data_IF_044746497870
#
_entry.id   IF_044746497870
#
_cell.length_a   1.000
_cell.length_b   1.000
_cell.length_c   1.000
_cell.angle_alpha   90.00
_cell.angle_beta   90.00
_cell.angle_gamma   90.00
#
_symmetry.space_group_name_H-M   'P 1'
#
loop_
_entity.id
_entity.type
_entity.pdbx_description
1 polymer ?
#
# COMPACT_ATOMS: atom_id res chain seq x y z
N UNK A 1 -62.74 -16.33 -41.12
CA UNK A 1 -61.36 -16.25 -40.97
C UNK A 1 -60.69 -16.96 -39.90
N UNK A 2 -60.77 -18.70 -40.53
CA UNK A 2 -59.58 -18.86 -41.00
C UNK A 2 -57.94 -19.20 -40.50
N UNK A 3 -57.88 -19.94 -39.73
CA UNK A 3 -56.71 -20.98 -39.91
C UNK A 3 -55.24 -20.73 -40.21
N UNK A 4 -54.55 -21.62 -40.28
CA UNK A 4 -53.21 -21.15 -39.27
C UNK A 4 -52.15 -21.20 -39.98
N UNK A 5 -51.09 -22.14 -39.14
CA UNK A 5 -49.88 -22.53 -39.06
C UNK A 5 -48.81 -22.14 -40.20
N UNK A 6 -47.24 -22.41 -39.58
CA UNK A 6 -46.18 -21.92 -39.41
C UNK A 6 -45.15 -22.12 -40.57
N UNK A 7 -43.92 -21.71 -40.11
CA UNK A 7 -42.38 -22.15 -41.02
C UNK A 7 -42.57 -20.77 -42.36
N UNK A 8 -41.66 -19.74 -42.45
CA UNK A 8 -41.34 -18.89 -43.60
C UNK A 8 -39.60 -18.99 -43.11
N UNK A 9 -38.89 -19.88 -43.75
CA UNK A 9 -37.33 -19.85 -43.76
C UNK A 9 -36.98 -19.15 -44.85
N UNK A 10 -35.41 -17.90 -44.45
CA UNK A 10 -34.23 -17.53 -45.18
C UNK A 10 -34.33 -16.85 -46.41
N UNK A 11 -33.16 -16.45 -46.91
CA UNK A 11 -32.17 -16.01 -46.22
C UNK A 11 -31.58 -14.62 -46.76
N UNK A 12 -30.88 -13.30 -46.28
CA UNK A 12 -30.32 -12.34 -46.93
C UNK A 12 -29.36 -11.87 -46.48
N UNK A 13 -28.02 -12.13 -46.80
CA UNK A 13 -26.73 -11.92 -47.21
C UNK A 13 -25.98 -11.51 -46.05
N UNK A 14 -24.95 -12.42 -45.70
CA UNK A 14 -23.64 -11.78 -45.05
C UNK A 14 -22.92 -10.92 -46.51
N UNK A 15 -23.20 -9.82 -45.99
CA UNK A 15 -21.35 -8.76 -46.38
C UNK A 15 -21.50 -7.81 -45.45
N UNK A 16 -20.34 -8.10 -45.24
CA UNK A 16 -19.22 -7.40 -44.41
C UNK A 16 -19.59 -5.42 -44.27
N UNK A 17 -19.85 -5.05 -42.87
CA UNK A 17 -19.23 -3.89 -42.75
C UNK A 17 -18.85 -3.80 -41.32
N UNK A 18 -17.74 -3.84 -41.39
CA UNK A 18 -16.78 -3.70 -39.98
C UNK A 18 -16.86 -1.93 -39.94
N UNK A 19 -17.43 -1.46 -39.32
CA UNK A 19 -17.47 0.34 -38.54
C UNK A 19 -19.01 0.11 -38.00
N UNK A 20 -18.43 -0.01 -36.95
CA UNK A 20 -19.98 1.04 -35.88
C UNK A 20 -19.81 0.49 -34.90
N UNK A 21 -19.29 0.45 -34.13
CA UNK A 21 -19.03 0.31 -32.77
C UNK A 21 -18.42 1.35 -31.89
N UNK A 22 -18.70 2.64 -31.68
CA UNK A 22 -18.02 3.67 -30.79
C UNK A 22 -18.79 3.68 -29.25
N UNK A 23 -17.49 3.38 -28.94
CA UNK A 23 -17.65 3.60 -27.02
C UNK A 23 -19.25 4.40 -26.48
N UNK A 24 -20.07 3.60 -25.53
CA UNK A 24 -20.89 4.19 -25.13
C UNK A 24 -19.88 4.35 -23.22
N UNK A 25 -19.66 5.64 -22.40
CA UNK A 25 -19.36 5.40 -21.23
C UNK A 25 -20.32 5.70 -20.09
N UNK A 26 -20.64 4.49 -19.43
CA UNK A 26 -21.50 5.21 -18.33
C UNK A 26 -20.25 5.10 -17.13
N UNK A 27 -20.50 6.39 -16.92
CA UNK A 27 -19.77 7.77 -16.27
C UNK A 27 -20.41 8.56 -15.33
N UNK A 28 -21.32 8.31 -14.18
CA UNK A 28 -21.84 9.18 -13.49
C UNK A 28 -20.48 10.37 -13.51
N UNK A 29 -20.68 11.35 -14.22
CA UNK A 29 -19.68 12.65 -14.27
C UNK A 29 -19.08 13.06 -12.72
N UNK A 30 -17.87 12.55 -12.32
CA UNK A 30 -16.77 13.38 -11.22
C UNK A 30 -16.62 14.62 -11.84
N UNK A 31 -16.75 15.42 -11.24
CA UNK A 31 -16.63 16.55 -12.18
C UNK A 31 -15.20 16.76 -11.91
N UNK A 32 -14.32 16.17 -13.21
CA UNK A 32 -12.75 16.74 -13.24
C UNK A 32 -13.20 18.65 -13.81
N UNK A 33 -12.84 19.00 -12.64
CA UNK A 33 -12.52 20.16 -13.05
C UNK A 33 -10.99 20.28 -14.16
N UNK A 34 -11.70 20.69 -15.38
CA UNK A 34 -10.59 21.26 -16.20
C UNK A 34 -10.52 22.48 -16.25
N UNK A 35 -9.89 23.46 -15.34
CA UNK A 35 -9.88 24.72 -15.18
C UNK A 35 -7.99 24.71 -16.30
N UNK A 36 -8.01 25.25 -17.25
CA UNK A 36 -7.46 25.55 -18.50
C UNK A 36 -6.03 26.09 -17.76
N UNK A 37 -4.95 25.59 -17.86
CA UNK A 37 -3.77 25.39 -17.19
C UNK A 37 -3.15 27.07 -17.40
N UNK A 38 -3.96 28.02 -17.91
CA UNK A 38 -3.50 29.87 -18.93
C UNK A 38 -4.17 30.85 -17.94
N UNK A 39 -4.35 30.43 -16.42
CA UNK A 39 -5.42 31.36 -15.82
C UNK A 39 -5.05 31.60 -14.45
N UNK A 40 -4.42 30.66 -13.92
CA UNK A 40 -3.54 31.31 -12.19
C UNK A 40 -2.11 31.30 -12.12
N UNK A 41 -1.82 32.39 -13.01
CA UNK A 41 -0.66 32.92 -12.55
C UNK A 41 -0.93 33.83 -10.78
N UNK A 42 -0.69 32.83 -9.90
CA UNK A 42 -0.80 33.79 -8.72
C UNK A 42 1.00 34.30 -8.70
N UNK A 43 0.92 35.24 -8.57
CA UNK A 43 1.85 36.52 -8.52
C UNK A 43 2.42 36.09 -6.54
N UNK A 44 3.24 35.25 -6.69
CA UNK A 44 4.41 34.81 -5.41
C UNK A 44 5.27 36.37 -5.65
N UNK A 45 5.09 37.09 -4.22
CA UNK A 45 6.19 37.60 -4.20
C UNK A 45 7.67 36.91 -4.20
N UNK A 46 8.44 37.62 -4.49
CA UNK A 46 9.97 37.45 -4.71
C UNK A 46 10.39 36.87 -3.20
N UNK A 47 11.13 35.28 -3.08
CA UNK A 47 10.23 34.59 -2.05
C UNK A 47 11.23 34.60 -0.94
N UNK A 48 10.12 35.19 -0.09
CA UNK A 48 10.72 35.10 1.42
C UNK A 48 11.05 33.92 2.01
N UNK A 49 11.38 32.97 0.67
CA UNK A 49 11.66 31.69 1.30
C UNK A 49 13.01 31.09 0.11
N UNK A 50 14.17 30.72 0.61
CA UNK A 50 14.81 29.78 0.05
C UNK A 50 15.12 28.48 -0.21
N UNK A 51 14.10 27.90 0.61
CA UNK A 51 13.93 26.63 0.01
C UNK A 51 12.23 26.31 -0.74
N UNK A 52 12.24 25.57 -1.52
CA UNK A 52 10.73 25.51 -2.35
C UNK A 52 9.72 24.62 -1.24
N UNK A 53 10.57 23.06 -1.32
CA UNK A 53 9.69 22.11 -0.64
C UNK A 53 10.87 21.92 0.63
N UNK A 54 10.72 21.75 2.59
CA UNK A 54 10.56 20.87 2.86
C UNK A 54 9.74 19.67 3.22
N UNK A 55 10.57 18.11 3.46
CA UNK A 55 9.97 16.90 3.71
C UNK A 55 10.20 16.91 4.67
N UNK A 56 9.81 16.24 5.82
CA UNK A 56 9.46 16.32 7.09
C UNK A 56 9.22 14.42 7.23
N UNK A 57 10.46 13.86 7.49
CA UNK A 57 10.85 12.31 7.65
C UNK A 57 11.35 11.85 6.13
N UNK A 58 12.32 11.35 5.87
CA UNK A 58 12.74 10.47 5.07
C UNK A 58 13.02 9.34 4.65
N UNK A 59 11.93 8.75 5.42
CA UNK A 59 11.01 7.08 5.36
C UNK A 59 10.65 6.98 3.51
N UNK A 60 10.10 5.73 3.89
CA UNK A 60 9.55 4.58 2.85
C UNK A 60 8.84 6.11 1.66
N UNK A 61 8.04 6.74 2.25
CA UNK A 61 7.26 7.75 1.21
C UNK A 61 7.96 8.89 1.02
N UNK A 62 8.64 9.58 2.69
CA UNK A 62 8.60 11.08 2.39
C UNK A 62 10.49 11.50 1.26
N UNK A 63 11.56 9.93 1.39
CA UNK A 63 12.45 10.28 0.40
C UNK A 63 12.45 10.50 -1.02
N UNK A 64 11.26 9.21 -1.43
CA UNK A 64 11.48 9.61 -2.65
C UNK A 64 10.18 10.71 -3.37
N UNK A 65 9.17 11.06 -2.50
CA UNK A 65 8.88 12.32 -2.32
C UNK A 65 9.78 13.52 -2.32
N UNK A 66 10.49 13.73 -1.68
CA UNK A 66 11.82 14.63 -1.98
C UNK A 66 12.24 14.81 -3.31
N UNK A 67 12.77 13.17 -3.82
CA UNK A 67 13.43 13.15 -5.30
C UNK A 67 12.73 13.72 -6.43
N UNK A 68 11.52 13.35 -5.98
CA UNK A 68 10.32 13.38 -7.12
C UNK A 68 10.25 15.37 -7.26
N UNK A 69 10.21 16.02 -5.75
CA UNK A 69 10.24 17.35 -6.19
C UNK A 69 11.58 18.00 -6.83
N UNK A 70 12.33 17.51 -6.90
CA UNK A 70 13.77 17.91 -6.72
C UNK A 70 14.14 17.68 -8.24
N UNK A 71 13.95 16.24 -8.91
CA UNK A 71 13.60 16.09 -10.53
C UNK A 71 12.59 16.91 -11.32
N UNK A 72 11.92 17.41 -10.62
CA UNK A 72 11.23 18.55 -11.18
C UNK A 72 11.92 19.95 -11.23
N UNK A 73 12.60 19.97 -10.30
CA UNK A 73 13.19 21.34 -10.35
C UNK A 73 13.25 22.29 -9.52
N UNK A 74 12.83 21.96 -8.26
CA UNK A 74 12.08 22.55 -7.00
C UNK A 74 13.73 22.09 -5.78
N UNK A 75 14.08 23.62 -5.50
CA UNK A 75 14.92 23.52 -4.34
C UNK A 75 14.39 22.59 -2.85
N UNK A 76 15.13 21.48 -2.25
CA UNK A 76 14.55 20.72 -1.60
C UNK A 76 15.57 20.49 -0.23
N UNK A 77 14.72 20.61 0.66
CA UNK A 77 15.05 20.21 2.07
C UNK A 77 14.85 18.77 2.65
N UNK A 78 15.42 17.40 2.67
CA UNK A 78 15.06 16.52 3.75
C UNK A 78 15.25 16.62 4.82
N UNK A 79 14.21 16.66 5.78
CA UNK A 79 14.20 16.93 7.42
C UNK A 79 13.90 15.38 8.15
N UNK A 80 15.20 14.78 8.63
CA UNK A 80 15.09 13.47 9.44
C UNK A 80 15.52 13.70 10.94
N UNK A 81 15.28 13.06 12.23
CA UNK A 81 15.50 13.28 13.36
C UNK A 81 16.48 12.18 13.40
N UNK A 82 16.55 10.92 12.69
CA UNK A 82 17.33 9.93 12.83
C UNK A 82 18.44 10.32 12.00
N UNK A 83 19.66 10.12 12.67
CA UNK A 83 21.21 10.98 12.40
C UNK A 83 21.66 9.88 11.32
N UNK A 84 21.24 8.40 11.61
CA UNK A 84 21.84 7.11 11.25
C UNK A 84 20.94 7.28 9.64
N UNK A 85 19.66 7.41 9.53
CA UNK A 85 18.61 7.70 8.04
C UNK A 85 19.49 8.76 7.56
N UNK A 86 19.68 9.59 7.64
CA UNK A 86 20.66 10.59 7.25
C UNK A 86 21.97 10.37 6.44
N UNK A 87 22.82 9.48 7.45
CA UNK A 87 23.77 8.98 6.77
C UNK A 87 24.28 8.18 5.35
N UNK A 88 22.83 7.19 5.82
CA UNK A 88 22.73 6.28 5.23
C UNK A 88 22.21 6.80 3.14
N UNK A 89 21.11 7.48 4.21
CA UNK A 89 21.07 8.49 2.67
C UNK A 89 22.22 9.28 1.69
N UNK A 90 23.23 9.87 2.38
CA UNK A 90 24.24 10.83 2.19
C UNK A 90 25.22 9.70 1.66
N UNK A 91 25.73 8.45 1.88
CA UNK A 91 25.94 6.95 1.22
C UNK A 91 25.65 6.87 0.19
N UNK A 92 24.51 6.85 0.29
CA UNK A 92 23.91 6.95 -1.12
C UNK A 92 22.85 5.70 -1.50
N UNK A 93 22.93 5.16 0.01
CA UNK A 93 22.20 3.44 0.19
C UNK A 93 21.24 3.17 1.09
N UNK A 94 20.07 3.76 1.04
CA UNK A 94 19.08 3.95 1.05
C UNK A 94 18.07 3.19 0.90
N UNK A 95 16.97 3.04 1.39
CA UNK A 95 16.06 1.48 0.88
C UNK A 95 14.90 2.17 0.01
N UNK A 96 15.31 2.14 -1.49
CA UNK A 96 14.56 2.51 -2.43
C UNK A 96 14.59 1.84 -3.41
N UNK A 97 13.38 1.77 -4.50
CA UNK A 97 13.57 1.54 -5.96
C UNK A 97 14.98 1.71 -6.73
N UNK A 98 14.98 0.70 -7.69
CA UNK A 98 16.11 1.38 -8.85
C UNK A 98 16.14 2.49 -9.00
N UNK A 99 14.92 3.27 -9.49
CA UNK A 99 14.62 4.33 -10.97
C UNK A 99 15.00 5.88 -9.69
N UNK A 100 14.63 5.30 -8.49
CA UNK A 100 14.83 6.67 -7.22
C UNK A 100 16.50 6.53 -6.71
N UNK A 101 16.94 4.86 -6.50
CA UNK A 101 18.35 5.27 -6.65
C UNK A 101 19.58 6.05 -7.31
N UNK A 102 18.90 5.97 -8.82
CA UNK A 102 19.81 7.35 -9.58
C UNK A 102 19.63 8.63 -9.22
N UNK A 103 18.24 9.18 -9.35
CA UNK A 103 17.63 10.12 -8.87
C UNK A 103 18.74 10.64 -7.50
N UNK A 104 18.64 9.93 -6.74
CA UNK A 104 19.13 10.11 -5.28
C UNK A 104 20.55 10.14 -5.48
N UNK A 105 21.62 10.00 -6.15
CA UNK A 105 23.41 9.96 -7.09
C UNK A 105 23.06 11.82 -7.24
N UNK A 106 22.41 11.99 -8.40
CA UNK A 106 22.09 13.21 -8.88
C UNK A 106 21.87 14.20 -8.04
N UNK A 107 20.67 14.22 -7.28
CA UNK A 107 20.31 15.10 -6.06
C UNK A 107 21.28 15.23 -5.24
N UNK A 108 22.22 14.03 -4.94
CA UNK A 108 23.26 14.28 -3.75
C UNK A 108 24.36 15.10 -3.71
N UNK A 109 24.48 15.29 -5.31
CA UNK A 109 25.95 15.91 -6.17
C UNK A 109 25.06 17.79 -6.03
N UNK A 110 23.78 17.74 -6.07
CA UNK A 110 23.32 19.22 -6.26
C UNK A 110 23.02 19.98 -5.28
N UNK A 111 23.55 21.66 -4.89
CA UNK A 111 23.36 22.11 -3.67
C UNK A 111 21.90 22.22 -3.58
N UNK A 112 20.76 22.54 -4.51
CA UNK A 112 19.56 22.74 -4.20
C UNK A 112 19.08 21.43 -3.79
N UNK A 113 19.85 20.63 -3.30
CA UNK A 113 19.08 19.03 -2.15
C UNK A 113 19.85 19.31 -1.57
N UNK A 114 19.08 19.22 -0.24
CA UNK A 114 20.02 18.67 1.45
C UNK A 114 19.52 18.11 1.83
N UNK A 115 19.79 17.17 2.89
CA UNK A 115 19.35 16.23 4.13
C UNK A 115 19.86 16.79 5.57
N UNK A 116 19.07 17.09 6.17
CA UNK A 116 19.54 17.64 7.34
C UNK A 116 18.38 17.34 8.94
N UNK A 117 18.59 17.72 9.56
CA UNK A 117 18.40 17.33 10.92
C UNK A 117 17.97 18.78 12.13
N UNK A 118 18.48 19.49 11.06
CA UNK A 118 18.34 21.70 11.77
C UNK A 118 17.08 21.57 10.93
N UNK A 119 16.01 21.88 12.66
CA UNK A 119 14.60 22.18 12.21
C UNK A 119 14.64 23.99 11.42
N UNK A 120 15.70 24.62 11.50
CA UNK A 120 15.26 25.69 11.17
C UNK A 120 15.06 25.96 9.73
N UNK A 121 15.54 25.04 8.77
CA UNK A 121 15.09 25.17 7.68
C UNK A 121 13.56 25.18 7.07
N UNK A 122 12.46 24.28 7.99
CA UNK A 122 11.16 24.67 8.18
C UNK A 122 10.82 26.14 7.84
N UNK A 123 11.24 27.15 8.77
CA UNK A 123 10.89 28.55 9.02
C UNK A 123 11.52 28.54 7.29
N UNK A 124 11.65 28.24 6.18
CA UNK A 124 12.70 29.02 5.20
C UNK A 124 12.33 28.53 3.79
N UNK A 125 11.32 27.03 4.24
CA UNK A 125 10.45 26.83 3.04
C UNK A 125 9.26 27.44 3.03
N UNK A 126 9.18 27.38 0.89
CA UNK A 126 7.34 27.82 0.86
C UNK A 126 6.40 26.96 1.37
N UNK A 127 6.91 25.17 1.15
CA UNK A 127 5.71 24.11 1.42
C UNK A 127 6.56 23.51 2.43
N UNK A 128 5.58 22.95 3.55
CA UNK A 128 6.18 22.01 3.73
C UNK A 128 5.30 20.73 4.31
N UNK A 129 5.31 19.38 3.62
CA UNK A 129 5.28 18.01 3.52
C UNK A 129 5.92 16.85 4.78
N UNK A 130 4.38 16.72 5.37
CA UNK A 130 5.01 16.00 7.04
C UNK A 130 4.43 14.33 6.43
N UNK A 131 5.51 13.40 6.03
CA UNK A 131 5.91 12.46 5.62
C UNK A 131 6.66 11.05 6.70
N UNK A 132 6.11 11.61 7.91
CA UNK A 132 6.60 10.37 8.90
C UNK A 132 5.99 9.08 9.14
N UNK A 133 6.03 8.16 10.02
CA UNK A 133 5.56 6.89 10.19
C UNK A 133 4.33 6.73 10.83
N UNK A 134 3.42 6.23 10.90
CA UNK A 134 2.43 6.07 11.80
C UNK A 134 2.42 4.55 12.07
N UNK A 135 2.64 4.23 12.93
CA UNK A 135 2.81 2.64 13.28
C UNK A 135 1.20 2.45 14.43
N UNK A 136 1.27 1.26 14.35
CA UNK A 136 0.64 0.47 15.35
C UNK A 136 1.19 -0.07 16.54
N UNK A 137 0.96 -0.37 17.66
CA UNK A 137 1.25 -0.72 19.00
C UNK A 137 0.95 -2.45 18.86
N UNK A 138 1.14 -3.36 19.77
CA UNK A 138 0.75 -4.44 19.37
C UNK A 138 -0.60 -4.83 20.16
N UNK A 139 -1.55 -3.55 20.59
CA UNK A 139 -3.20 -3.67 20.54
C UNK A 139 -3.44 -3.18 19.21
N UNK A 140 -2.83 -2.73 18.14
CA UNK A 140 -3.46 -2.41 17.73
C UNK A 140 -4.11 -0.94 17.49
N UNK A 141 -3.33 -0.25 18.32
CA UNK A 141 -3.81 1.32 18.67
C UNK A 141 -2.70 2.37 18.05
N UNK A 142 -3.57 3.06 17.20
CA UNK A 142 -2.41 4.03 16.66
C UNK A 142 -1.30 4.70 17.84
N UNK A 143 0.12 4.53 17.60
CA UNK A 143 1.42 5.02 17.86
C UNK A 143 1.40 6.52 17.62
N UNK A 144 0.55 7.90 18.08
CA UNK A 144 0.48 9.12 17.56
C UNK A 144 1.54 9.72 17.51
N UNK A 145 2.94 9.27 18.81
CA UNK A 145 3.31 10.19 19.42
C UNK A 145 4.63 10.79 18.41
N UNK A 146 5.20 9.69 17.26
CA UNK A 146 5.68 10.53 15.95
C UNK A 146 5.16 11.51 15.57
N UNK A 147 3.53 10.99 14.51
CA UNK A 147 3.05 12.34 14.12
C UNK A 147 2.62 13.29 14.93
N UNK A 148 2.68 13.85 16.49
CA UNK A 148 2.40 14.32 16.90
C UNK A 148 3.85 15.40 17.03
N UNK A 149 4.94 14.59 17.15
CA UNK A 149 5.99 15.28 17.28
C UNK A 149 6.53 15.72 16.27
N UNK A 150 6.45 15.31 14.99
CA UNK A 150 6.77 16.05 13.71
C UNK A 150 5.53 17.31 13.45
N UNK A 151 4.29 17.07 13.81
CA UNK A 151 3.10 18.35 13.50
C UNK A 151 3.77 19.23 14.51
N UNK A 152 3.78 18.97 15.61
CA UNK A 152 4.37 19.92 16.71
C UNK A 152 5.48 20.86 16.66
N UNK A 153 6.58 20.47 15.99
CA UNK A 153 7.90 20.95 15.26
C UNK A 153 7.88 21.45 13.92
N UNK A 154 6.90 21.37 12.78
CA UNK A 154 6.58 22.01 12.00
C UNK A 154 5.50 23.10 12.64
N UNK A 155 4.50 23.00 13.34
CA UNK A 155 3.62 23.95 13.86
C UNK A 155 4.56 25.41 14.55
N UNK A 156 5.56 24.97 15.50
CA UNK A 156 6.59 25.86 16.04
C UNK A 156 7.55 26.35 14.99
N UNK A 157 7.83 25.68 14.38
CA UNK A 157 8.64 26.37 13.14
C UNK A 157 7.90 27.29 12.13
N UNK A 158 6.45 26.80 11.69
CA UNK A 158 5.30 27.75 10.90
C UNK A 158 5.64 28.86 10.91
N UNK A 159 6.04 29.90 9.70
CA UNK A 159 5.78 31.32 9.43
C UNK A 159 4.53 31.50 8.15
N UNK A 160 4.34 32.97 7.92
CA UNK A 160 3.16 33.36 7.18
C UNK A 160 3.53 32.85 6.20
N UNK A 161 2.42 33.15 4.75
CA UNK A 161 2.64 33.03 3.62
C UNK A 161 3.17 31.38 3.47
N UNK A 162 3.33 30.21 4.43
CA UNK A 162 3.86 28.60 3.91
C UNK A 162 2.86 27.81 3.82
N UNK A 163 2.94 26.80 3.18
CA UNK A 163 1.83 26.05 2.51
C UNK A 163 2.53 24.31 3.61
N UNK A 164 1.36 24.17 4.18
CA UNK A 164 1.35 22.92 5.23
C UNK A 164 0.84 21.74 4.32
N UNK A 165 1.69 20.56 4.10
CA UNK A 165 0.53 19.69 3.79
C UNK A 165 1.31 17.76 5.04
N UNK A 166 0.31 17.62 5.07
CA UNK A 166 0.04 16.55 6.14
C UNK A 166 -0.58 15.06 4.67
N UNK A 167 0.82 14.52 4.83
CA UNK A 167 0.59 13.55 3.73
C UNK A 167 0.84 12.18 4.53
N UNK A 168 1.24 11.57 6.00
CA UNK A 168 1.23 10.34 7.05
C UNK A 168 -0.05 10.41 6.90
N UNK A 169 -0.49 8.72 6.34
CA UNK A 169 -1.87 7.93 6.94
C UNK A 169 -2.43 8.23 8.13
N UNK A 170 -3.62 8.60 8.31
CA UNK A 170 -3.95 8.85 10.05
C UNK A 170 -5.19 8.61 9.87
N UNK A 171 -5.88 9.22 11.36
CA UNK A 171 -7.36 8.73 11.52
C UNK A 171 -8.08 10.29 10.65
N UNK A 172 -9.79 10.50 10.33
CA UNK A 172 -10.20 11.85 10.40
C UNK A 172 -10.37 12.72 11.18
N UNK A 173 -9.79 14.25 11.22
CA UNK A 173 -9.53 14.88 11.63
C UNK A 173 -8.10 15.93 12.06
N UNK A 174 -7.68 14.45 12.01
CA UNK A 174 -5.80 14.59 12.39
C UNK A 174 -5.55 16.29 12.15
N UNK A 175 -5.51 16.07 10.31
CA UNK A 175 -4.99 17.40 9.94
C UNK A 175 -5.76 18.75 10.92
N UNK A 176 -6.79 18.58 11.31
CA UNK A 176 -7.56 20.03 12.21
C UNK A 176 -6.97 19.97 13.64
N UNK A 177 -6.63 18.33 14.38
CA UNK A 177 -6.17 18.35 15.40
C UNK A 177 -4.51 18.91 15.44
N UNK A 178 -4.05 18.28 15.26
CA UNK A 178 -2.77 18.52 15.00
C UNK A 178 -2.33 19.81 14.62
N UNK A 179 -2.42 20.33 13.26
CA UNK A 179 -1.78 21.68 12.49
C UNK A 179 -2.82 22.87 12.65
N UNK A 180 -4.10 22.39 12.57
CA UNK A 180 -5.15 23.92 12.49
C UNK A 180 -5.40 24.63 13.75
N UNK A 181 -5.50 23.72 14.72
CA UNK A 181 -5.86 24.14 16.71
C UNK A 181 -4.45 24.67 16.75
N UNK A 182 -3.34 24.22 16.59
CA UNK A 182 -2.37 24.66 17.32
C UNK A 182 -1.42 25.73 16.39
N UNK A 183 -1.54 25.91 15.19
CA UNK A 183 -1.56 27.36 14.32
C UNK A 183 -1.89 28.42 15.09
N UNK A 184 -3.19 28.35 15.17
CA UNK A 184 -4.43 28.94 15.57
C UNK A 184 -3.87 29.52 17.14
N UNK A 185 -3.44 28.79 17.71
CA UNK A 185 -2.97 29.45 19.65
C UNK A 185 -1.82 30.03 19.15
N UNK A 186 -0.86 30.03 18.17
CA UNK A 186 -0.04 30.97 17.72
C UNK A 186 -0.10 32.37 17.08
N UNK A 187 -1.38 32.23 16.74
CA UNK A 187 -2.11 33.57 16.30
C UNK A 187 -1.74 33.60 14.70
N UNK A 188 -1.60 31.95 13.87
CA UNK A 188 -1.74 31.84 12.49
C UNK A 188 -2.95 31.36 11.83
N UNK A 189 -3.53 31.99 11.27
CA UNK A 189 -5.31 31.41 11.02
C UNK A 189 -4.76 30.79 9.30
N UNK A 190 -5.15 29.73 9.40
CA UNK A 190 -5.37 28.89 8.17
C UNK A 190 -6.20 29.28 7.19
N UNK A 191 -5.75 29.55 5.75
CA UNK A 191 -6.72 29.87 4.67
C UNK A 191 -6.33 31.40 4.74
N UNK A 192 -5.37 32.29 6.06
CA UNK A 192 -5.43 33.62 5.89
C UNK A 192 -3.57 34.00 6.04
N UNK A 193 -3.44 33.58 7.11
CA UNK A 193 -1.84 33.15 7.63
C UNK A 193 -0.71 32.44 6.84
N UNK A 194 -1.82 31.02 6.70
CA UNK A 194 -0.63 29.96 5.78
C UNK A 194 -1.83 28.84 5.54
N UNK A 195 -1.59 28.04 4.64
CA UNK A 195 -2.81 27.18 3.85
C UNK A 195 -1.93 26.03 4.33
N UNK A 196 -3.44 25.19 5.05
CA UNK A 196 -2.98 23.99 5.47
C UNK A 196 -4.19 22.73 4.96
N UNK A 197 -3.11 21.76 4.41
CA UNK A 197 -4.32 20.52 4.14
C UNK A 197 -3.80 18.97 3.98
N UNK A 198 -4.54 18.03 3.64
CA UNK A 198 -3.84 16.80 3.75
C UNK A 198 -3.87 16.29 2.29
N UNK A 199 -2.96 15.66 1.82
CA UNK A 199 -3.25 14.77 0.76
C UNK A 199 -2.07 13.26 1.32
N UNK A 200 -2.98 12.72 1.08
CA UNK A 200 -2.25 11.21 1.41
C UNK A 200 -1.55 10.29 0.10
N UNK A 201 -0.35 9.61 0.44
CA UNK A 201 0.36 9.13 -0.27
C UNK A 201 -0.46 7.79 -0.72
N UNK A 202 -0.28 7.69 -2.26
CA UNK A 202 -1.20 6.01 -2.91
C UNK A 202 -0.43 5.38 -3.49
N UNK A 203 1.25 5.72 -3.60
CA UNK A 203 2.14 4.36 -3.60
C UNK A 203 1.52 2.93 -3.74
N UNK A 204 2.31 2.37 -4.89
CA UNK A 204 2.10 0.94 -4.40
C UNK A 204 3.43 0.25 -4.48
N UNK A 205 3.84 -0.50 -3.58
CA UNK A 205 5.32 -1.03 -3.68
C UNK A 205 5.47 -2.20 -4.65
N UNK A 206 6.32 -2.63 -5.50
CA UNK A 206 6.68 -3.57 -6.79
C UNK A 206 5.78 -3.26 -7.39
N UNK A 207 4.92 -2.05 -8.03
CA UNK A 207 3.67 -2.38 -9.07
C UNK A 207 4.74 -1.55 -10.60
N UNK A 208 4.89 -2.52 -11.35
CA UNK A 208 5.59 -1.91 -12.84
C UNK A 208 4.74 -1.04 -13.51
N UNK A 209 3.19 -0.64 -13.20
CA UNK A 209 2.98 -0.08 -14.20
C UNK A 209 2.79 1.50 -14.09
N UNK A 210 4.05 1.85 -13.97
CA UNK A 210 4.26 3.30 -13.85
C UNK A 210 5.11 3.82 -12.81
N UNK A 211 5.43 4.73 -12.91
CA UNK A 211 6.26 6.27 -11.81
C UNK A 211 5.44 6.18 -10.75
N UNK A 212 5.65 6.32 -10.07
CA UNK A 212 4.53 6.78 -8.44
C UNK A 212 4.29 8.43 -9.31
N UNK A 213 4.25 8.88 -9.99
CA UNK A 213 4.02 10.33 -10.38
C UNK A 213 2.70 10.23 -11.21
N UNK A 214 2.69 9.00 -11.62
CA UNK A 214 1.16 8.94 -12.23
C UNK A 214 -0.06 8.59 -11.63
N UNK A 215 0.44 8.57 -9.97
CA UNK A 215 -0.57 8.14 -9.21
C UNK A 215 -1.34 9.39 -9.29
N UNK A 216 -2.82 9.74 -9.20
CA UNK A 216 -3.29 10.92 -8.96
C UNK A 216 -2.99 11.36 -7.29
N UNK A 217 -2.60 12.43 -6.61
CA UNK A 217 -2.90 12.73 -5.95
C UNK A 217 -4.49 13.35 -5.29
N UNK A 218 -4.85 12.84 -3.95
CA UNK A 218 -6.12 13.35 -3.78
C UNK A 218 -5.67 14.69 -2.43
N UNK A 219 -6.29 15.71 -2.71
CA UNK A 219 -5.96 16.99 -1.45
C UNK A 219 -7.27 17.63 -1.39
N UNK A 220 -7.51 17.52 0.25
CA UNK A 220 -8.75 18.42 1.09
C UNK A 220 -7.99 19.85 1.62
N UNK A 221 -8.32 20.98 0.85
CA UNK A 221 -7.61 21.85 2.29
C UNK A 221 -8.43 22.59 3.09
N UNK A 222 -8.10 23.12 4.27
CA UNK A 222 -9.07 23.62 5.33
C UNK A 222 -10.03 24.39 4.90
N UNK A 223 -9.42 25.10 3.91
CA UNK A 223 -10.40 26.19 2.83
C UNK A 223 -10.32 26.21 1.36
N UNK A 224 -11.59 26.29 0.40
CA UNK A 224 -11.02 26.24 -1.40
C UNK A 224 -9.45 26.41 -1.24
N UNK A 225 -8.99 28.01 -1.02
CA UNK A 225 -7.56 28.25 -1.25
C UNK A 225 -6.53 27.74 -0.30
N UNK A 226 -6.91 27.22 0.53
CA UNK A 226 -5.87 25.84 0.93
C UNK A 226 -5.46 24.70 0.08
N UNK A 227 -6.44 24.39 -0.50
CA UNK A 227 -6.39 23.10 -1.37
C UNK A 227 -5.80 23.26 -2.95
N UNK A 228 -6.33 24.86 -3.24
CA UNK A 228 -5.33 24.96 -4.66
C UNK A 228 -4.13 25.55 -4.50
N UNK A 229 -3.21 26.01 -3.41
CA UNK A 229 -1.89 26.26 -3.00
C UNK A 229 -1.59 25.09 -2.82
N UNK A 230 -1.97 23.81 -2.02
CA UNK A 230 -1.43 22.56 -1.93
C UNK A 230 -1.43 21.95 -3.15
N UNK A 231 -2.80 22.17 -4.15
CA UNK A 231 -2.25 21.38 -5.41
C UNK A 231 -1.30 21.55 -5.96
N UNK A 232 -1.34 23.12 -6.44
CA UNK A 232 0.05 24.01 -7.01
C UNK A 232 1.55 23.05 -6.74
N UNK A 233 1.39 22.98 -5.18
CA UNK A 233 2.95 22.20 -4.56
C UNK A 233 2.76 21.08 -5.72
N UNK A 234 1.52 20.03 -5.07
CA UNK A 234 1.56 18.88 -5.47
C UNK A 234 1.72 18.38 -7.18
N UNK A 235 1.14 19.57 -7.71
CA UNK A 235 1.38 19.69 -9.63
C UNK A 235 3.42 19.74 -9.80
N UNK A 236 3.81 20.21 -9.20
CA UNK A 236 5.09 20.46 -9.06
C UNK A 236 5.92 19.17 -9.81
N UNK A 237 5.34 18.21 -9.59
CA UNK A 237 5.94 16.79 -9.78
C UNK A 237 4.86 15.77 -9.41
N UNK A 238 3.57 15.99 -9.30
CA UNK A 238 2.58 14.82 -9.60
C UNK A 238 1.83 15.19 -11.01
N UNK A 239 1.42 14.51 -11.80
CA UNK A 239 0.80 14.09 -13.27
C UNK A 239 -0.52 14.83 -12.94
N UNK A 240 -1.26 14.49 -11.69
CA UNK A 240 -3.01 14.83 -11.61
C UNK A 240 -2.67 14.97 -10.07
N UNK A 241 -3.91 15.90 -9.75
CA UNK A 241 -4.49 16.36 -8.42
C UNK A 241 -5.71 16.37 -8.28
N UNK A 242 -6.57 15.87 -7.43
CA UNK A 242 -7.76 15.48 -7.61
C UNK A 242 -8.06 16.20 -6.27
N UNK A 243 -8.35 17.41 -6.43
CA UNK A 243 -9.27 18.54 -5.30
C UNK A 243 -10.62 17.99 -4.56
N UNK A 244 -10.52 17.78 -3.15
CA UNK A 244 -11.82 17.58 -2.18
C UNK A 244 -12.17 18.76 -1.53
N UNK A 245 -13.39 18.98 -0.99
CA UNK A 245 -13.81 20.05 -0.57
C UNK A 245 -13.11 20.41 0.97
N UNK A 246 -12.63 18.99 2.15
CA UNK A 246 -12.36 19.33 2.56
C UNK A 246 -11.42 17.73 3.35
N UNK A 247 -10.29 18.53 4.24
CA UNK A 247 -9.20 17.48 4.78
C UNK A 247 -9.91 16.26 5.16
N UNK A 248 -10.93 16.38 5.67
CA UNK A 248 -11.44 14.75 6.40
C UNK A 248 -11.76 14.01 5.31
N UNK A 249 -12.16 14.54 4.03
CA UNK A 249 -12.61 13.77 2.91
C UNK A 249 -11.05 13.25 2.61
N UNK A 250 -10.10 14.32 2.40
CA UNK A 250 -9.01 13.75 1.33
C UNK A 250 -8.20 12.23 2.61
N UNK A 251 -8.43 12.72 4.12
CA UNK A 251 -7.95 11.63 5.24
C UNK A 251 -9.38 10.33 4.66
N UNK A 252 -10.10 10.51 5.02
CA UNK A 252 -11.05 9.53 4.69
C UNK A 252 -10.83 8.76 3.51
N UNK A 253 -10.77 9.75 2.34
CA UNK A 253 -10.41 8.52 1.07
C UNK A 253 -9.28 7.33 1.14
N UNK A 254 -7.94 7.59 1.93
CA UNK A 254 -7.39 6.61 2.07
C UNK A 254 -7.51 5.50 3.20
N UNK A 255 -8.39 6.24 4.25
CA UNK A 255 -8.74 4.91 5.01
C UNK A 255 -9.49 3.92 3.87
N UNK A 256 -10.90 4.57 3.43
CA UNK A 256 -11.46 3.84 2.09
C UNK A 256 -10.53 2.78 1.38
N UNK A 257 -9.85 3.51 0.40
CA UNK A 257 -8.86 2.61 -0.58
C UNK A 257 -8.18 1.20 0.22
N UNK A 258 -7.78 1.53 1.14
CA UNK A 258 -7.13 0.34 2.31
C UNK A 258 -7.92 -0.56 2.69
N UNK A 259 -8.73 0.26 3.60
CA UNK A 259 -10.50 -0.72 4.03
C UNK A 259 -11.17 -1.65 3.10
N UNK A 260 -11.25 -1.15 1.71
CA UNK A 260 -11.88 -1.98 0.70
C UNK A 260 -11.24 -2.62 0.04
N UNK A 261 -9.42 -2.34 -0.12
CA UNK A 261 -8.74 -4.18 -0.38
C UNK A 261 -8.79 -4.74 1.01
N UNK A 262 -8.91 -4.20 1.98
CA UNK A 262 -8.83 -5.08 3.17
C UNK A 262 -9.80 -6.33 3.00
N UNK A 263 -10.85 -5.93 2.84
CA UNK A 263 -12.49 -6.61 3.05
C UNK A 263 -12.62 -7.56 1.87
N UNK A 264 -11.78 -7.04 0.63
CA UNK A 264 -12.35 -7.71 -0.51
C UNK A 264 -11.53 -8.91 -0.75
N UNK A 265 -10.05 -8.70 0.39
CA UNK A 265 -9.29 -9.72 -0.10
C UNK A 265 -9.56 -10.77 1.61
N UNK A 266 -10.05 -10.50 2.09
CA UNK A 266 -10.80 -11.34 3.57
C UNK A 266 -12.09 -12.04 2.95
N UNK A 267 -13.01 -11.62 1.68
CA UNK A 267 -13.95 -12.07 0.95
C UNK A 267 -13.34 -13.20 -0.34
N UNK A 268 -12.66 -12.84 -0.41
CA UNK A 268 -11.45 -13.84 -1.88
C UNK A 268 -11.26 -14.78 -0.91
N UNK A 269 -10.27 -14.97 0.47
CA UNK A 269 -9.78 -15.51 1.03
C UNK A 269 -11.08 -16.58 1.64
N UNK A 270 -12.60 -15.71 2.04
CA UNK A 270 -13.35 -16.44 2.47
C UNK A 270 -13.64 -17.63 1.76
N UNK A 271 -13.87 -17.69 0.14
CA UNK A 271 -14.69 -17.83 -1.37
C UNK A 271 -13.85 -19.03 -1.53
N UNK A 272 -12.30 -18.92 -1.42
CA UNK A 272 -11.41 -19.83 -1.28
C UNK A 272 -11.59 -21.10 -0.39
N UNK A 273 -11.87 -20.80 1.05
CA UNK A 273 -12.52 -21.90 1.70
C UNK A 273 -13.84 -22.65 1.79
N UNK A 274 -14.80 -21.65 1.20
CA UNK A 274 -16.05 -22.38 0.70
C UNK A 274 -16.05 -22.82 -0.44
N UNK A 275 -15.30 -22.78 -1.89
CA UNK A 275 -14.81 -23.33 -3.03
C UNK A 275 -14.13 -24.78 -2.51
N UNK A 276 -13.40 -24.80 -1.58
CA UNK A 276 -12.51 -26.10 -0.81
C UNK A 276 -13.39 -26.84 -0.71
N UNK A 277 -14.35 -26.62 0.20
CA UNK A 277 -15.63 -27.63 1.27
C UNK A 277 -16.41 -28.01 0.04
N UNK A 278 -16.68 -27.06 -1.44
CA UNK A 278 -17.13 -27.67 -1.94
C UNK A 278 -16.95 -28.78 -3.34
N UNK A 279 -15.70 -28.28 -3.07
CA UNK A 279 -14.58 -29.32 -4.41
C UNK A 279 -14.41 -28.88 -5.59
N UNK A 280 -14.34 -27.12 -5.89
CA UNK A 280 -14.65 -26.41 -6.40
C UNK A 280 -12.74 -25.28 -6.74
N UNK A 281 -12.91 -25.32 -7.82
CA UNK A 281 -11.65 -24.28 -7.91
C UNK A 281 -12.12 -22.97 -8.23
N UNK A 282 -11.16 -22.38 -6.45
CA UNK A 282 -11.64 -21.01 -6.53
C UNK A 282 -10.79 -19.77 -7.91
N UNK A 283 -10.02 -20.72 -8.36
CA UNK A 283 -8.85 -19.70 -9.56
C UNK A 283 -10.50 -19.88 -10.55
N UNK A 284 -10.32 -20.28 -10.72
CA UNK A 284 -11.46 -20.54 -12.32
C UNK A 284 -13.14 -19.89 -11.95
N UNK A 285 -13.77 -20.12 -10.71
CA UNK A 285 -14.61 -19.19 -10.33
C UNK A 285 -14.42 -17.86 -10.53
N UNK A 286 -13.21 -17.29 -9.95
CA UNK A 286 -12.68 -15.66 -10.22
C UNK A 286 -12.50 -15.48 -11.57
N UNK A 287 -11.71 -16.46 -12.22
CA UNK A 287 -11.47 -15.85 -13.39
C UNK A 287 -13.19 -16.04 -14.40
N UNK A 288 -14.22 -16.90 -14.42
CA UNK A 288 -14.98 -16.79 -14.93
C UNK A 288 -15.94 -15.36 -14.70
N UNK A 289 -15.74 -15.17 -13.07
CA UNK A 289 -17.04 -13.95 -12.96
C UNK A 289 -16.40 -12.27 -13.20
N UNK A 290 -14.73 -12.80 -13.55
CA UNK A 290 -13.71 -11.53 -14.25
C UNK A 290 -14.49 -11.32 -15.94
N UNK A 291 -14.91 -12.21 -16.57
CA UNK A 291 -15.56 -11.88 -17.52
C UNK A 291 -16.56 -11.30 -17.66
N UNK A 292 -17.25 -10.69 -16.43
CA UNK A 292 -18.19 -10.08 -16.43
C UNK A 292 -17.77 -8.04 -16.14
N UNK A 293 -18.63 -7.46 -17.43
CA UNK A 293 -17.45 -6.08 -17.55
C UNK A 293 -18.13 -4.81 -16.73
N UNK A 294 -18.23 -5.56 -15.38
CA UNK A 294 -19.15 -4.18 -14.21
C UNK A 294 -19.76 -5.03 -13.23
N UNK A 295 -19.73 -4.69 -11.79
CA UNK A 295 -20.02 -5.09 -10.78
C UNK A 295 -18.90 -6.13 -9.97
N UNK A 296 -17.92 -6.48 -10.71
CA UNK A 296 -16.67 -7.23 -10.05
C UNK A 296 -15.42 -6.75 -10.37
N UNK A 297 -14.83 -6.82 -9.11
CA UNK A 297 -13.26 -6.55 -9.51
C UNK A 297 -12.84 -7.63 -9.04
N UNK A 298 -11.79 -8.14 -9.75
CA UNK A 298 -11.58 -9.56 -9.17
C UNK A 298 -10.11 -8.90 -7.85
N UNK A 299 -10.52 -9.85 -6.87
CA UNK A 299 -9.72 -9.57 -5.48
C UNK A 299 -8.90 -11.92 -5.30
N UNK A 300 -8.31 -12.20 -5.23
CA UNK A 300 -7.47 -13.33 -5.27
C UNK A 300 -7.00 -13.51 -3.86
N UNK A 301 -7.38 -14.98 -3.39
CA UNK A 301 -7.06 -15.45 -2.15
C UNK A 301 -5.31 -15.60 -2.13
N UNK A 302 -5.19 -15.69 -0.53
CA UNK A 302 -3.73 -16.03 -0.67
C UNK A 302 -3.44 -16.65 0.73
N UNK A 303 -2.16 -16.70 1.33
CA UNK A 303 -1.44 -17.49 2.61
C UNK A 303 -1.28 -16.10 3.72
N UNK A 304 -2.25 -14.61 3.15
CA UNK A 304 -2.07 -13.99 4.21
C UNK A 304 -2.15 -12.33 4.13
N UNK A 305 -2.45 -11.08 4.77
CA UNK A 305 -1.84 -10.14 3.71
C UNK A 305 -0.75 -9.27 4.60
N UNK A 306 0.32 -8.61 4.14
CA UNK A 306 0.92 -8.02 5.08
C UNK A 306 1.77 -6.68 4.22
N UNK A 307 2.96 -6.06 4.52
CA UNK A 307 2.85 -4.85 4.26
C UNK A 307 2.23 -3.49 5.41
N UNK A 308 2.58 -2.49 5.37
CA UNK A 308 1.75 -1.39 6.59
C UNK A 308 0.12 -1.54 6.21
N UNK A 309 0.32 -1.35 5.07
CA UNK A 309 -1.04 -0.20 4.49
C UNK A 309 -2.29 -0.93 4.86
N UNK A 310 -2.46 -2.52 4.62
CA UNK A 310 -3.74 -2.77 4.75
C UNK A 310 -3.87 -3.71 6.11
N UNK A 311 -2.71 -4.20 6.74
CA UNK A 311 -2.95 -4.56 8.18
C UNK A 311 -3.73 -3.19 9.02
N UNK A 312 -2.83 -2.09 8.89
CA UNK A 312 -2.86 -1.37 9.62
C UNK A 312 -3.54 -0.11 8.99
N UNK A 313 -4.07 0.16 8.35
CA UNK A 313 -4.79 1.56 8.16
C UNK A 313 -6.14 1.22 8.59
N UNK A 314 -6.44 0.18 8.66
CA UNK A 314 -8.24 0.10 8.34
C UNK A 314 -8.72 0.25 10.00
N UNK A 315 -7.25 -0.31 10.90
CA UNK A 315 -7.37 -0.17 12.32
C UNK A 315 -7.40 1.22 12.58
N UNK A 316 -6.74 1.91 11.93
CA UNK A 316 -7.17 3.60 12.47
C UNK A 316 -8.49 3.66 12.55
N UNK A 317 -9.08 3.55 11.22
CA UNK A 317 -10.73 3.69 11.34
C UNK A 317 -11.47 3.15 12.24
N UNK A 318 -11.22 1.66 12.79
CA UNK A 318 -11.57 1.07 13.86
C UNK A 318 -11.44 1.75 15.23
N UNK A 319 -10.38 2.51 14.99
CA UNK A 319 -10.01 2.68 16.54
C UNK A 319 -10.64 3.92 16.55
N UNK A 320 -10.51 4.94 15.65
CA UNK A 320 -11.71 6.00 15.76
C UNK A 320 -13.52 6.09 16.65
N UNK A 321 -13.59 4.83 15.48
CA UNK A 321 -14.81 4.33 15.43
C UNK A 321 -15.37 4.48 16.72
N UNK A 322 -14.72 3.29 17.34
CA UNK A 322 -14.45 2.66 18.79
C UNK A 322 -14.98 4.14 20.12
N UNK A 323 -13.83 4.86 20.08
CA UNK A 323 -13.80 6.17 20.66
C UNK A 323 -15.18 6.80 20.54
N UNK A 324 -15.83 6.69 19.56
CA UNK A 324 -16.90 7.68 19.00
C UNK A 324 -18.37 6.48 19.34
N UNK A 325 -18.07 5.52 19.74
CA UNK A 325 -18.73 4.51 19.89
C UNK A 325 -19.91 4.06 18.44
N UNK A 326 -19.07 3.95 17.60
CA UNK A 326 -19.81 3.93 16.28
C UNK A 326 -19.27 2.16 15.79
N UNK A 327 -19.76 1.30 15.75
CA UNK A 327 -19.95 -0.08 15.19
C UNK A 327 -19.48 -0.36 13.94
N UNK A 328 -18.49 -0.67 13.37
CA UNK A 328 -18.30 -1.13 11.80
C UNK A 328 -18.38 -2.77 11.39
N UNK A 329 -19.31 -3.24 11.65
CA UNK A 329 -19.39 -5.21 12.03
C UNK A 329 -18.57 -5.59 10.32
N UNK A 330 -18.83 -4.95 9.24
CA UNK A 330 -18.35 -5.44 7.84
C UNK A 330 -16.70 -5.00 7.67
N UNK A 331 -16.09 -4.31 8.74
CA UNK A 331 -14.56 -3.87 8.29
C UNK A 331 -14.26 -5.13 10.06
N UNK A 332 -14.80 -4.81 11.12
CA UNK A 332 -14.21 -5.89 12.34
C UNK A 332 -14.52 -7.26 11.33
N UNK A 333 -15.37 -7.49 11.08
CA UNK A 333 -15.29 -8.73 10.06
C UNK A 333 -14.32 -9.48 9.65
N UNK A 334 -13.84 -8.30 8.58
CA UNK A 334 -12.78 -8.40 7.38
C UNK A 334 -11.74 -8.48 7.73
N UNK A 335 -11.41 -7.84 9.18
CA UNK A 335 -9.81 -7.71 9.67
C UNK A 335 -9.67 -8.71 10.49
N UNK A 336 -11.01 -9.29 10.86
CA UNK A 336 -10.77 -10.31 12.08
C UNK A 336 -10.19 -11.07 11.07
N UNK A 337 -10.95 -11.54 10.04
CA UNK A 337 -10.45 -13.05 8.98
C UNK A 337 -9.27 -12.69 8.14
N UNK A 338 -8.46 -11.40 7.97
CA UNK A 338 -6.93 -11.19 7.96
C UNK A 338 -6.09 -11.77 9.03
N UNK A 339 -6.73 -11.44 10.12
CA UNK A 339 -5.69 -11.50 11.59
C UNK A 339 -5.80 -13.26 11.74
N UNK A 340 -6.95 -13.93 11.40
CA UNK A 340 -6.80 -15.76 11.64
C UNK A 340 -5.98 -16.27 10.49
N UNK A 341 -5.80 -15.54 9.44
CA UNK A 341 -5.48 -16.36 7.99
C UNK A 341 -4.05 -16.65 8.33
N UNK A 342 -3.28 -16.59 8.57
CA UNK A 342 -1.57 -16.92 8.88
C UNK A 342 -1.98 -18.31 10.00
N UNK A 343 -2.89 -18.87 10.66
CA UNK A 343 -3.33 -20.15 11.75
C UNK A 343 -4.44 -20.73 10.41
N UNK A 344 -5.17 -20.25 10.16
CA UNK A 344 -5.53 -21.08 8.69
C UNK A 344 -4.61 -22.01 7.68
N UNK A 345 -3.65 -21.15 7.14
CA UNK A 345 -2.39 -21.72 6.73
C UNK A 345 -2.01 -22.60 7.33
N UNK A 346 -1.58 -22.84 8.51
CA UNK A 346 -1.09 -23.85 9.46
C UNK A 346 -1.90 -24.78 9.62
N UNK A 347 -3.36 -24.93 9.46
CA UNK A 347 -4.30 -25.77 9.71
C UNK A 347 -4.85 -26.45 8.62
N UNK A 348 -4.52 -25.98 7.34
CA UNK A 348 -4.27 -26.48 6.42
C UNK A 348 -2.56 -27.30 5.87
N UNK A 349 -1.88 -26.81 6.48
CA UNK A 349 -0.77 -27.78 6.35
C UNK A 349 -0.78 -28.72 6.94
N UNK A 350 -1.14 -29.12 8.56
CA UNK A 350 -1.88 -29.75 9.27
C UNK A 350 -2.66 -31.08 8.61
N UNK A 351 -3.77 -30.53 8.03
CA UNK A 351 -4.52 -31.55 6.99
C UNK A 351 -3.92 -31.54 5.76
N UNK A 352 -3.41 -31.78 5.00
CA UNK A 352 -2.73 -32.15 4.05
C UNK A 352 -1.44 -33.34 4.45
N UNK A 353 -0.68 -32.96 5.49
CA UNK A 353 0.01 -34.32 6.43
C UNK A 353 -0.68 -35.16 7.29
N UNK A 354 -1.79 -35.09 7.28
CA UNK A 354 -2.29 -35.76 8.35
C UNK A 354 -3.37 -36.77 7.00
N UNK A 355 -3.70 -36.16 5.90
CA UNK A 355 -4.31 -36.80 4.66
C UNK A 355 -3.14 -38.24 4.01
N UNK A 356 -1.95 -37.79 4.44
CA UNK A 356 -1.01 -38.92 4.05
C UNK A 356 -0.22 -39.50 4.98
N UNK A 357 -1.15 -39.77 6.37
CA UNK A 357 -0.77 -40.70 7.88
C UNK A 357 0.25 -39.95 8.49
N UNK A 358 0.34 -38.34 8.69
CA UNK A 358 1.78 -38.19 9.04
C UNK A 358 1.41 -36.94 9.94
N UNK A 359 1.67 -36.80 10.91
CA UNK A 359 1.02 -35.98 12.26
C UNK A 359 2.18 -34.55 11.54
N UNK A 360 1.76 -33.20 12.18
CA UNK A 360 2.54 -32.21 12.23
C UNK A 360 3.87 -31.90 13.22
N UNK A 361 3.53 -32.41 14.50
CA UNK A 361 4.73 -32.36 15.34
C UNK A 361 6.05 -33.62 14.79
N UNK A 362 7.12 -32.84 14.30
CA UNK A 362 8.18 -33.78 14.01
C UNK A 362 7.97 -33.84 12.62
N UNK A 363 7.10 -32.77 11.43
CA UNK A 363 7.23 -32.76 10.28
C UNK A 363 7.86 -31.88 10.18
N UNK A 364 8.70 -32.08 8.60
CA UNK A 364 9.91 -31.14 8.52
C UNK A 364 8.87 -29.91 7.67
N UNK A 365 9.00 -28.78 7.32
CA UNK A 365 7.66 -28.16 6.33
C UNK A 365 8.78 -26.80 6.07
N UNK A 366 8.82 -26.87 4.87
CA UNK A 366 9.78 -25.92 4.10
C UNK A 366 8.86 -24.55 3.55
N UNK A 367 9.46 -23.66 3.74
CA UNK A 367 8.27 -22.24 3.68
C UNK A 367 9.05 -21.34 2.43
N UNK A 368 8.50 -21.53 1.10
CA UNK A 368 9.28 -21.25 0.12
C UNK A 368 8.25 -19.66 0.22
N UNK A 369 9.59 -18.50 0.05
CA UNK A 369 8.91 -17.08 0.41
C UNK A 369 8.77 -16.33 1.50
N UNK A 370 9.33 -15.15 2.14
CA UNK A 370 8.88 -14.73 3.38
C UNK A 370 8.64 -13.44 2.97
N UNK A 371 8.85 -12.66 2.01
CA UNK A 371 8.62 -11.21 1.61
C UNK A 371 6.66 -11.48 1.80
N UNK A 372 6.52 -10.34 2.01
CA UNK A 372 4.75 -9.90 2.23
C UNK A 372 4.06 -10.33 0.49
N UNK A 373 4.85 -9.53 -0.36
CA UNK A 373 4.86 -10.00 -2.03
C UNK A 373 5.76 -10.00 -2.41
N UNK A 374 5.75 -10.45 -3.59
CA UNK A 374 6.77 -10.74 -4.40
C UNK A 374 7.50 -9.39 -5.03
N UNK A 375 9.12 -9.79 -4.83
CA UNK A 375 9.57 -8.92 -5.59
C UNK A 375 9.96 -7.91 -4.53
N UNK A 376 9.69 -7.72 -4.00
CA UNK A 376 10.17 -6.82 -2.53
C UNK A 376 11.15 -6.85 -1.30
N UNK A 377 11.87 -6.52 -1.04
CA UNK A 377 12.84 -6.68 0.22
C UNK A 377 12.28 -5.88 1.38
N UNK A 378 10.77 -6.49 1.92
CA UNK A 378 10.34 -6.35 2.58
C UNK A 378 9.41 -7.17 3.50
N UNK A 379 9.97 -6.89 4.71
CA UNK A 379 9.29 -8.54 6.08
C UNK A 379 8.19 -7.24 6.23
N UNK A 380 7.87 -6.44 6.65
CA UNK A 380 7.19 -5.65 7.85
C UNK A 380 5.32 -5.99 7.41
N UNK A 381 5.01 -6.89 8.63
CA UNK A 381 3.30 -7.47 8.96
C UNK A 381 3.53 -8.81 7.85
N UNK A 382 4.57 -9.47 7.20
CA UNK A 382 4.96 -10.74 6.51
C UNK A 382 4.42 -11.77 7.11
N UNK A 383 2.95 -12.12 6.63
CA UNK A 383 2.36 -13.76 7.08
C UNK A 383 3.17 -14.65 7.48
N UNK A 384 4.01 -14.68 6.31
CA UNK A 384 5.21 -16.41 6.66
C UNK A 384 5.68 -16.16 8.25
N UNK A 385 6.15 -15.22 8.79
CA UNK A 385 7.07 -15.12 10.15
C UNK A 385 5.72 -15.68 10.91
N UNK A 386 4.69 -15.12 10.70
CA UNK A 386 3.45 -15.45 11.71
C UNK A 386 3.61 -17.37 11.58
N UNK A 387 3.25 -17.68 10.31
CA UNK A 387 3.14 -18.93 9.94
C UNK A 387 4.42 -19.86 10.23
N UNK A 388 5.28 -19.21 10.09
CA UNK A 388 7.16 -20.17 10.55
C UNK A 388 6.61 -19.98 12.21
N UNK A 389 6.68 -19.11 13.08
CA UNK A 389 6.28 -19.46 14.40
C UNK A 389 5.50 -20.05 14.74
N UNK A 390 3.82 -19.93 14.12
CA UNK A 390 3.10 -20.93 14.51
C UNK A 390 3.45 -22.68 14.00
N UNK A 391 3.97 -22.76 13.21
CA UNK A 391 4.47 -24.23 12.68
C UNK A 391 5.43 -24.76 13.92
N UNK A 392 6.47 -23.97 14.62
CA UNK A 392 7.12 -23.92 15.35
C UNK A 392 6.41 -24.90 16.60
N UNK A 393 5.73 -23.65 16.98
CA UNK A 393 4.89 -23.67 18.45
C UNK A 393 4.27 -24.86 18.33
N UNK A 394 3.85 -25.84 17.25
CA UNK A 394 2.90 -26.80 17.12
C UNK A 394 4.01 -27.95 16.40
N UNK A 395 5.37 -27.84 17.11
CA UNK A 395 6.03 -29.10 17.26
C UNK A 395 7.02 -29.18 16.00
N UNK A 396 6.84 -28.85 14.82
CA UNK A 396 6.78 -29.07 13.27
C UNK A 396 8.87 -28.52 13.46
N UNK A 397 9.00 -29.35 12.50
CA UNK A 397 10.55 -28.25 12.09
C UNK A 397 10.59 -27.75 10.99
N UNK A 398 10.48 -26.45 11.10
CA UNK A 398 9.85 -25.43 9.63
C UNK A 398 11.37 -24.47 9.87
N UNK A 399 11.46 -24.74 8.74
CA UNK A 399 12.71 -24.23 7.82
C UNK A 399 12.13 -23.06 6.83
N UNK A 400 12.80 -22.16 5.76
CA UNK A 400 12.44 -21.12 5.06
C UNK A 400 13.56 -21.56 3.93
N UNK A 401 12.79 -20.59 2.59
CA UNK A 401 13.87 -19.95 1.65
C UNK A 401 13.20 -19.40 0.93
N UNK A 402 14.33 -18.37 0.41
CA UNK A 402 14.16 -16.89 0.02
C UNK A 402 15.28 -16.20 -0.77
N UNK A 403 15.26 -15.70 -1.79
CA UNK A 403 16.51 -15.15 -2.40
C UNK A 403 16.50 -13.55 -1.61
N UNK A 404 15.95 -12.98 -1.22
CA UNK A 404 16.17 -11.77 -0.49
C UNK A 404 16.42 -11.56 1.06
N UNK A 405 16.44 -12.71 1.82
CA UNK A 405 16.31 -12.75 2.75
C UNK A 405 17.46 -14.19 3.48
N UNK A 406 18.85 -13.66 3.67
CA UNK A 406 19.87 -14.89 4.18
C UNK A 406 18.92 -15.27 5.33
N UNK A 407 18.42 -14.08 6.68
CA UNK A 407 18.63 -14.47 8.03
C UNK A 407 16.59 -13.73 8.15
N UNK A 408 16.26 -14.56 9.32
CA UNK A 408 14.75 -13.48 9.46
C UNK A 408 14.72 -13.89 11.28
N UNK A 409 13.93 -12.69 11.67
CA UNK A 409 13.72 -12.57 13.24
C UNK A 409 12.51 -13.30 13.20
N UNK A 410 11.43 -14.20 13.80
CA UNK A 410 10.66 -14.09 14.48
C UNK A 410 10.11 -13.28 15.36
N UNK A 411 8.77 -13.53 16.12
CA UNK A 411 8.14 -12.67 17.00
C UNK A 411 8.94 -12.85 18.58
N UNK A 412 9.03 -14.33 18.21
CA UNK A 412 10.20 -15.01 20.37
C UNK A 412 11.25 -14.45 19.96
N UNK A 413 12.03 -13.55 19.34
CA UNK A 413 13.32 -13.32 18.95
C UNK A 413 13.61 -14.34 18.59
N UNK A 414 13.81 -15.71 17.67
CA UNK A 414 14.45 -16.57 17.37
C UNK A 414 14.79 -15.77 15.87
N UNK A 415 16.17 -16.30 15.48
CA UNK A 415 16.73 -16.20 14.10
C UNK A 415 16.81 -17.13 13.42
N UNK A 416 16.15 -17.22 12.38
CA UNK A 416 16.12 -18.33 11.41
C UNK A 416 17.12 -18.06 10.42
N UNK A 417 17.75 -18.61 9.77
CA UNK A 417 18.67 -18.77 8.73
C UNK A 417 18.23 -19.06 7.59
N UNK A 418 17.86 -18.68 6.63
CA UNK A 418 17.42 -19.28 5.13
C UNK A 418 18.05 -20.68 4.32
N UNK A 419 17.56 -21.47 3.89
CA UNK A 419 18.26 -22.63 3.05
C UNK A 419 19.08 -22.15 1.89
N UNK A 420 20.11 -22.26 1.73
CA UNK A 420 20.22 -21.76 0.27
C UNK A 420 20.51 -23.20 -0.70
N UNK A 421 20.36 -24.61 -0.61
CA UNK A 421 19.56 -25.48 -1.08
C UNK A 421 18.40 -25.72 -0.58
N UNK A 422 17.39 -25.40 -1.15
CA UNK A 422 15.90 -26.02 -0.74
C UNK A 422 15.33 -27.29 -0.88
N UNK A 423 16.31 -27.49 -1.90
CA UNK A 423 15.99 -28.92 -2.98
C UNK A 423 16.30 -30.31 -2.21
N UNK A 424 17.50 -29.89 -1.07
CA UNK A 424 18.30 -30.69 -0.43
C UNK A 424 17.52 -31.31 0.81
N UNK A 425 16.91 -30.18 1.20
CA UNK A 425 16.45 -30.35 2.62
C UNK A 425 15.49 -31.70 2.72
N UNK A 426 14.65 -31.98 1.71
CA UNK A 426 14.07 -33.58 1.71
C UNK A 426 12.63 -32.83 2.38
N UNK A 427 12.11 -31.98 2.70
CA UNK A 427 10.98 -31.83 3.67
C UNK A 427 9.42 -32.84 3.19
N UNK A 428 9.57 -32.63 4.29
CA UNK A 428 7.85 -33.80 3.86
C UNK A 428 6.56 -32.96 3.29
N UNK A 429 6.48 -31.41 3.79
CA UNK A 429 5.69 -30.85 2.96
C UNK A 429 6.33 -29.15 2.68
N UNK A 430 6.27 -28.74 1.43
CA UNK A 430 6.67 -27.77 0.88
C UNK A 430 5.17 -26.36 0.73
N UNK A 431 5.47 -25.22 1.81
CA UNK A 431 3.93 -24.30 1.80
C UNK A 431 5.24 -23.48 0.76
N UNK A 432 4.30 -22.78 -0.35
CA UNK A 432 4.60 -21.86 -1.16
C UNK A 432 3.77 -20.73 -0.71
N UNK A 433 4.76 -19.83 0.21
CA UNK A 433 3.90 -18.42 0.85
C UNK A 433 4.51 -17.55 -0.15
N UNK A 434 5.50 -17.27 -1.06
CA UNK A 434 5.39 -15.51 -2.19
C UNK A 434 6.37 -16.39 -2.91
N UNK A 435 6.27 -16.31 -3.97
CA UNK A 435 6.54 -17.04 -5.21
C UNK A 435 7.33 -15.61 -5.96
N UNK A 436 8.54 -15.48 -6.38
CA UNK A 436 9.41 -14.37 -5.99
C UNK A 436 9.62 -14.26 -8.16
N UNK A 437 9.88 -13.66 -9.36
CA UNK A 437 9.86 -13.63 -10.67
C UNK A 437 11.40 -14.59 -10.57
N UNK A 438 11.99 -14.15 -9.86
CA UNK A 438 13.61 -14.75 -9.86
C UNK A 438 14.27 -15.93 -9.45
N UNK A 439 12.84 -16.06 -8.37
CA UNK A 439 12.83 -17.84 -8.10
C UNK A 439 12.71 -18.96 -9.14
N UNK A 440 13.77 -19.81 -9.44
CA UNK A 440 13.68 -21.30 -9.83
C UNK A 440 13.04 -22.15 -8.84
N UNK A 441 12.10 -22.84 -9.24
CA UNK A 441 10.49 -23.40 -8.41
C UNK A 441 10.38 -24.64 -9.14
N UNK A 442 11.35 -25.08 -10.25
CA UNK A 442 11.61 -26.38 -11.04
C UNK A 442 11.72 -27.49 -10.50
N UNK A 443 12.24 -27.54 -9.19
CA UNK A 443 12.62 -28.02 -8.18
C UNK A 443 11.44 -29.10 -7.12
N UNK A 444 10.37 -28.06 -7.83
CA UNK A 444 9.45 -28.44 -6.87
C UNK A 444 8.26 -29.24 -7.53
N UNK A 445 8.78 -29.39 -8.93
CA UNK A 445 8.23 -30.79 -9.98
C UNK A 445 8.41 -32.13 -9.13
N UNK A 446 7.96 -32.97 -8.55
CA UNK A 446 8.55 -34.67 -8.48
C UNK A 446 8.58 -34.25 -6.63
N UNK A 447 8.26 -33.17 -6.09
CA UNK A 447 7.98 -32.95 -4.76
C UNK A 447 6.65 -33.85 -4.25
N UNK A 448 6.35 -35.11 -3.48
CA UNK A 448 5.60 -35.60 -3.16
C UNK A 448 3.94 -34.44 -2.47
N UNK A 449 4.39 -33.29 -1.86
CA UNK A 449 3.42 -32.65 -1.49
C UNK A 449 3.98 -31.03 -1.25
N UNK A 450 3.37 -30.57 -1.76
CA UNK A 450 2.94 -29.16 -2.44
C UNK A 450 1.87 -28.06 -1.74
N UNK A 451 2.21 -27.14 -0.99
CA UNK A 451 0.68 -26.45 -0.56
C UNK A 451 1.06 -25.62 -1.16
N UNK A 452 0.03 -24.91 -2.10
CA UNK A 452 -0.20 -23.42 -2.86
C UNK A 452 -0.80 -22.50 -2.58
N UNK A 453 -0.13 -21.87 -1.31
CA UNK A 453 -0.93 -20.52 -0.91
C UNK A 453 -0.99 -19.49 -1.52
N UNK A 454 -0.18 -19.76 -2.51
CA UNK A 454 -0.56 -18.50 -3.98
C UNK A 454 -0.95 -18.37 -4.94
N UNK A 455 -2.13 -19.46 -4.94
CA UNK A 455 -2.84 -20.00 -5.82
C UNK A 455 -2.48 -19.85 -7.47
N UNK A 456 -1.16 -19.61 -7.37
CA UNK A 456 -0.46 -19.27 -8.95
C UNK A 456 0.81 -20.24 -9.44
N UNK A 457 0.90 -21.44 -9.17
CA UNK A 457 1.68 -22.63 -9.27
C UNK A 457 0.28 -23.64 -10.75
N UNK A 458 0.00 -22.79 -11.51
CA UNK A 458 -0.76 -23.61 -12.41
C UNK A 458 0.29 -24.44 -13.49
N UNK A 459 1.16 -24.85 -12.96
CA UNK A 459 2.11 -25.30 -13.96
C UNK A 459 2.05 -26.50 -13.18
N UNK A 460 1.94 -26.60 -11.92
CA UNK A 460 2.13 -28.02 -10.94
C UNK A 460 0.74 -28.42 -10.68
N UNK A 461 0.46 -29.76 -11.07
CA UNK A 461 -0.92 -30.47 -11.36
C UNK A 461 -1.41 -30.94 -10.24
N UNK A 462 -0.42 -31.68 -9.28
CA UNK A 462 -0.65 -32.46 -8.38
C UNK A 462 -0.56 -31.50 -6.80
N UNK A 463 -0.45 -30.51 -7.41
CA UNK A 463 -0.08 -29.44 -5.80
C UNK A 463 -1.69 -29.27 -5.35
N UNK A 464 -1.64 -29.20 -3.94
CA UNK A 464 -3.17 -29.13 -2.80
C UNK A 464 -2.72 -27.59 -2.73
N UNK A 465 -4.08 -26.79 -2.83
CA UNK A 465 -4.33 -25.14 -2.49
C UNK A 465 -4.61 -25.16 -0.99
N UNK A 466 -4.61 -24.08 -1.11
CA UNK A 466 -4.90 -23.61 0.47
C UNK A 466 -6.56 -23.71 1.04
#
# INVERSE_FOLDING_TARGET
MNDPDPFGNEPERFRTDAERFTRAPLLVPVETIHDDPADVVVDLPTPAFDVDVAIVGLGYVGLPTALAFHSAGARVAGLDVSLSRLQVIREGHPDLMPDDTERLQDALVDPDFTVTADVAVLSRAAAVIICVPTPLDDHLVPALGILQSACDTVVAAATPGQVIVLTSTTYVGCTREMLVEPLARRGLTAGRDVSVAFSPERIDPGNDRGPHEDVPRVVGGVTPECGRRAATVLHTYAKQVHLVDDPGAAEMTKLLENTFRAVNIALANEFADIARQLGIDVMGVIQAAATKPYGFMPFYPGPGVGGHCIPCDPQYLLWQLRRERIASPVIEQAMTGIALRPRRVVQRVRDALSERGRGLAGARVLVVGVAYKPNVEDLRESPALEILAELRRAGAIASYADPYFATVTLEDGSVLTGLDDPAASAPDLILVHTRHRRQDLDWLAGHPLVLDATFRLTDLPDRVTL
#
